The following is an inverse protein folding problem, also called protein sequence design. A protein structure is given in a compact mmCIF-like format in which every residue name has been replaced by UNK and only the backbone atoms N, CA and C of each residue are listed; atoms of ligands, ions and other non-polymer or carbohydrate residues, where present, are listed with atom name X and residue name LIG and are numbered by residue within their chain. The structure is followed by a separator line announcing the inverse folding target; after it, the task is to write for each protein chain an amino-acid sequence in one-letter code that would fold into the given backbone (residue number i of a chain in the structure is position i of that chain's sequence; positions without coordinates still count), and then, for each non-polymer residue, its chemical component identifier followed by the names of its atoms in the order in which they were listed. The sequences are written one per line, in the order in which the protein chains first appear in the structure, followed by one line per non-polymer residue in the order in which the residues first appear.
data_IF_520521707980
#
_entry.id   IF_520521707980
#
_cell.length_a   1.000
_cell.length_b   1.000
_cell.length_c   1.000
_cell.angle_alpha   90.00
_cell.angle_beta   90.00
_cell.angle_gamma   90.00
#
_symmetry.space_group_name_H-M   'P 1'
#
loop_
_entity.id
_entity.type
_entity.pdbx_description
1 polymer ?
#
# COMPACT_ATOMS: atom_id res chain seq x y z
N UNK A 1 -24.86 -15.18 -4.96
CA UNK A 1 -24.65 -15.14 -3.37
C UNK A 1 -23.15 -14.86 -3.36
N UNK A 2 -22.58 -13.63 -2.95
CA UNK A 2 -21.36 -13.01 -2.51
C UNK A 2 -20.76 -13.65 -1.55
N UNK A 3 -19.29 -14.28 -1.35
CA UNK A 3 -18.57 -14.25 -0.22
C UNK A 3 -19.01 -13.09 0.93
N UNK A 4 -19.18 -12.08 0.71
CA UNK A 4 -19.77 -11.35 1.95
C UNK A 4 -21.06 -11.54 2.64
N UNK A 5 -22.33 -12.02 2.10
CA UNK A 5 -23.29 -12.79 2.76
C UNK A 5 -23.28 -13.94 3.80
N UNK A 6 -21.97 -14.35 3.89
CA UNK A 6 -21.68 -15.41 5.02
C UNK A 6 -20.97 -15.05 6.23
N UNK A 7 -20.54 -13.94 6.19
CA UNK A 7 -20.11 -13.23 7.31
C UNK A 7 -21.18 -12.01 8.29
N UNK A 8 -21.03 -12.47 9.88
CA UNK A 8 -22.34 -11.87 10.11
C UNK A 8 -21.53 -10.34 10.10
N UNK A 9 -22.11 -9.12 10.29
CA UNK A 9 -21.90 -7.48 9.96
C UNK A 9 -21.08 -7.56 11.17
N UNK A 10 -21.68 -8.52 12.58
CA UNK A 10 -20.76 -8.00 13.99
C UNK A 10 -19.11 -8.83 13.73
N UNK A 11 -18.78 -9.86 13.34
CA UNK A 11 -17.55 -10.12 13.08
C UNK A 11 -16.86 -9.43 12.55
N UNK A 12 -17.31 -8.91 11.25
CA UNK A 12 -16.58 -7.52 10.05
C UNK A 12 -16.12 -6.09 11.12
N UNK A 13 -16.97 -5.95 11.66
CA UNK A 13 -17.50 -4.93 12.97
C UNK A 13 -16.25 -5.28 13.41
N UNK A 14 -16.10 -6.43 14.57
CA UNK A 14 -15.18 -7.09 15.28
C UNK A 14 -13.76 -7.05 14.56
N UNK A 15 -13.49 -7.30 13.96
CA UNK A 15 -12.46 -7.22 13.16
C UNK A 15 -11.75 -5.89 12.70
N UNK A 16 -12.66 -5.27 12.34
CA UNK A 16 -11.90 -3.66 12.26
C UNK A 16 -12.08 -2.70 13.53
N UNK A 17 -12.16 -2.99 14.75
CA UNK A 17 -12.53 -2.68 15.78
C UNK A 17 -10.79 -3.21 16.35
N UNK A 18 -10.64 -4.60 16.22
CA UNK A 18 -9.36 -5.00 16.66
C UNK A 18 -8.30 -4.76 16.13
N UNK A 19 -8.55 -4.47 14.69
CA UNK A 19 -7.60 -4.08 13.98
C UNK A 19 -7.38 -2.29 14.17
N UNK A 20 -7.91 -1.42 14.26
CA UNK A 20 -7.83 -0.25 15.04
C UNK A 20 -7.33 0.31 16.31
N UNK A 21 -7.83 -1.15 17.18
CA UNK A 21 -6.59 -1.40 18.76
C UNK A 21 -5.25 -1.47 18.32
N UNK A 22 -5.11 -2.50 17.50
CA UNK A 22 -3.95 -2.79 17.12
C UNK A 22 -2.63 -1.84 16.46
N UNK A 23 -3.37 -1.18 15.65
CA UNK A 23 -3.00 0.34 14.64
C UNK A 23 -2.37 1.16 15.38
N UNK A 24 -3.50 1.53 16.66
CA UNK A 24 -3.56 2.43 17.89
C UNK A 24 -2.30 2.02 18.80
N UNK A 25 -2.08 1.05 19.20
CA UNK A 25 -1.34 -0.16 20.02
C UNK A 25 0.25 0.28 19.05
N UNK A 26 0.40 -0.26 17.95
CA UNK A 26 1.81 -0.26 17.28
C UNK A 26 1.59 1.34 16.65
N UNK A 27 1.12 2.31 16.83
CA UNK A 27 1.65 3.89 16.68
C UNK A 27 1.44 4.84 17.77
N UNK A 28 1.78 3.82 19.06
CA UNK A 28 2.05 5.22 20.36
C UNK A 28 2.94 4.12 20.61
N UNK A 29 3.92 3.22 20.59
CA UNK A 29 4.79 2.81 21.37
C UNK A 29 6.43 3.71 20.73
N UNK A 30 7.60 3.99 21.95
CA UNK A 30 8.58 4.63 22.64
C UNK A 30 9.32 4.32 21.70
N UNK A 31 9.41 2.92 21.35
CA UNK A 31 10.68 2.43 20.22
C UNK A 31 10.65 2.52 18.65
N UNK A 32 9.94 3.90 18.29
CA UNK A 32 9.73 3.75 17.34
C UNK A 32 10.83 4.43 16.14
N UNK A 33 11.54 5.26 16.82
CA UNK A 33 13.00 5.22 16.10
C UNK A 33 14.10 4.64 15.54
N UNK A 34 14.32 3.48 16.49
CA UNK A 34 15.07 2.66 15.49
C UNK A 34 13.94 1.59 14.88
N UNK A 35 13.02 1.42 14.82
CA UNK A 35 12.15 0.72 13.96
C UNK A 35 11.99 1.50 12.50
N UNK A 36 11.69 2.82 12.82
CA UNK A 36 12.11 3.54 11.50
C UNK A 36 13.64 4.03 10.30
N UNK A 37 14.07 3.80 11.53
CA UNK A 37 15.95 3.97 11.14
C UNK A 37 15.83 2.27 9.64
N UNK A 38 15.60 1.55 10.72
CA UNK A 38 15.81 -0.13 10.31
C UNK A 38 14.90 -0.22 8.73
N UNK A 39 13.82 0.35 9.17
CA UNK A 39 13.12 0.73 7.96
C UNK A 39 13.26 1.58 6.36
N UNK A 40 14.01 2.64 7.20
CA UNK A 40 14.59 3.74 6.09
C UNK A 40 15.95 2.87 5.18
N UNK A 41 16.06 2.03 6.25
CA UNK A 41 17.64 1.57 5.35
C UNK A 41 17.09 0.31 4.64
N UNK A 42 16.39 -0.30 4.75
CA UNK A 42 15.85 -1.46 3.51
C UNK A 42 15.14 -0.96 2.58
N UNK A 43 14.40 0.58 2.68
CA UNK A 43 14.01 1.09 1.18
C UNK A 43 14.70 2.25 0.72
N UNK A 44 15.94 2.73 1.08
CA UNK A 44 16.77 3.86 0.98
C UNK A 44 17.08 3.58 -0.35
N UNK A 45 17.12 2.57 -1.05
CA UNK A 45 17.55 2.26 -2.38
C UNK A 45 16.44 2.90 -3.22
N UNK A 46 15.01 2.81 -2.83
CA UNK A 46 13.84 3.26 -3.66
C UNK A 46 13.68 4.83 -3.24
N UNK A 47 13.97 5.22 -1.95
CA UNK A 47 13.86 6.29 -1.53
C UNK A 47 14.57 7.82 -2.00
N UNK A 48 15.65 7.31 -2.57
CA UNK A 48 16.72 8.50 -2.79
C UNK A 48 16.63 8.02 -4.29
N UNK A 49 15.67 7.35 -5.42
CA UNK A 49 16.11 6.95 -6.39
C UNK A 49 15.04 8.04 -7.11
N UNK A 50 15.63 9.01 -8.01
CA UNK A 50 14.91 10.14 -8.89
C UNK A 50 13.76 9.75 -9.40
N UNK A 51 13.10 8.79 -10.29
CA UNK A 51 12.24 8.31 -10.82
C UNK A 51 11.29 8.02 -9.56
N UNK A 52 11.30 7.53 -8.48
CA UNK A 52 10.44 7.35 -7.19
C UNK A 52 10.17 8.85 -6.88
N UNK A 53 11.31 9.74 -6.39
CA UNK A 53 11.23 11.02 -6.01
C UNK A 53 9.77 12.08 -6.62
N UNK A 54 9.47 11.85 -7.92
CA UNK A 54 9.19 12.29 -9.27
C UNK A 54 7.19 11.93 -8.23
N UNK A 55 7.11 10.99 -7.90
CA UNK A 55 6.03 10.58 -7.01
C UNK A 55 5.35 12.33 -5.82
N UNK A 56 6.53 13.32 -5.69
CA UNK A 56 6.04 14.40 -4.93
C UNK A 56 5.00 15.57 -5.90
N UNK A 57 5.25 14.91 -6.78
CA UNK A 57 4.48 15.79 -7.77
C UNK A 57 3.18 15.58 -8.57
N UNK A 58 2.55 14.19 -7.75
CA UNK A 58 1.43 13.43 -8.16
C UNK A 58 0.60 13.46 -7.06
N UNK A 59 -0.86 13.76 -7.43
CA UNK A 59 -1.45 13.43 -5.80
C UNK A 59 -2.15 12.89 -5.61
N UNK A 60 -2.09 11.98 -4.74
CA UNK A 60 -3.12 10.69 -4.22
C UNK A 60 -4.44 11.58 -2.70
N UNK A 61 -5.27 11.24 -3.66
CA UNK A 61 -6.35 11.86 -2.85
C UNK A 61 -5.58 13.48 -2.06
N UNK A 62 -5.86 13.49 -1.48
CA UNK A 62 -5.42 14.75 -0.24
C UNK A 62 -3.78 14.87 -0.23
N UNK A 63 -2.85 14.05 -0.10
CA UNK A 63 -1.65 14.03 -0.44
C UNK A 63 -1.16 13.86 -1.62
N UNK A 64 0.56 13.45 -2.03
CA UNK A 64 1.39 13.08 -2.46
C UNK A 64 1.48 11.71 -2.87
N UNK A 65 1.46 10.81 -3.89
CA UNK A 65 1.57 9.74 -3.81
C UNK A 65 2.89 9.02 -3.33
N UNK A 66 3.70 9.74 -3.14
CA UNK A 66 5.31 9.86 -2.14
C UNK A 66 4.96 9.52 -0.75
N UNK A 67 4.05 10.31 0.24
CA UNK A 67 3.75 10.52 1.16
C UNK A 67 2.66 9.40 1.32
N UNK A 68 2.06 8.91 0.73
CA UNK A 68 0.63 7.88 0.99
C UNK A 68 1.61 6.52 0.93
N UNK A 69 3.09 6.14 -0.40
CA UNK A 69 3.72 5.15 -0.39
C UNK A 69 4.39 4.61 0.83
N UNK A 70 5.04 6.13 1.26
CA UNK A 70 5.84 5.59 2.78
C UNK A 70 4.83 5.46 3.96
N UNK A 71 3.58 6.04 4.12
CA UNK A 71 3.05 5.64 4.89
C UNK A 71 2.61 4.02 5.11
N UNK A 72 1.79 3.59 3.97
CA UNK A 72 1.97 1.98 3.33
C UNK A 72 3.05 1.39 3.64
N UNK A 73 4.12 1.57 3.42
CA UNK A 73 5.58 0.50 3.79
C UNK A 73 5.79 1.02 4.26
N UNK A 74 5.90 1.62 6.18
CA UNK A 74 6.36 1.93 6.98
C UNK A 74 5.18 1.10 7.75
N UNK A 75 3.84 1.13 7.31
CA UNK A 75 3.08 0.37 8.29
C UNK A 75 2.86 -1.26 8.13
N UNK A 76 2.72 -1.39 6.77
CA UNK A 76 3.74 -3.15 6.45
C UNK A 76 4.54 -3.28 7.24
N UNK A 77 5.99 -2.69 6.92
CA UNK A 77 6.58 -3.22 7.30
C UNK A 77 6.55 -3.94 9.04
N UNK A 78 5.98 -2.87 10.06
CA UNK A 78 5.60 -3.04 11.11
C UNK A 78 4.64 -3.88 11.60
N UNK A 79 3.52 -4.50 10.57
CA UNK A 79 2.58 -5.45 10.78
C UNK A 79 3.40 -6.39 10.66
N UNK A 80 4.00 -7.02 9.26
CA UNK A 80 4.87 -7.86 8.71
C UNK A 80 5.94 -8.15 10.06
N UNK A 81 6.57 -7.28 10.43
CA UNK A 81 7.50 -7.15 11.56
C UNK A 81 7.32 -8.56 12.74
N UNK A 82 6.02 -7.83 13.05
CA UNK A 82 5.52 -7.78 14.58
C UNK A 82 4.54 -9.74 14.36
N UNK A 83 4.69 -9.97 13.17
CA UNK A 83 3.91 -11.28 13.02
C UNK A 83 4.74 -12.48 12.32
N UNK A 84 6.03 -11.92 11.98
CA UNK A 84 7.05 -12.81 11.88
C UNK A 84 7.18 -13.22 10.33
N UNK A 85 6.51 -12.23 9.56
CA UNK A 85 6.42 -12.69 8.06
C UNK A 85 7.37 -11.74 7.47
N UNK A 86 8.02 -11.72 5.87
CA UNK A 86 8.70 -11.04 5.18
C UNK A 86 8.30 -9.72 5.24
N UNK A 87 9.23 -9.28 6.57
CA UNK A 87 8.69 -7.48 6.24
C UNK A 87 9.75 -6.73 5.36
N UNK A 88 10.71 -7.23 5.05
CA UNK A 88 11.73 -6.38 4.01
C UNK A 88 10.37 -6.31 2.33
N UNK A 89 10.18 -7.31 2.37
CA UNK A 89 9.26 -7.44 0.55
C UNK A 89 7.73 -6.88 1.05
N UNK A 90 7.45 -7.04 2.08
CA UNK A 90 6.03 -6.12 2.20
C UNK A 90 6.61 -4.33 2.22
N UNK A 91 7.54 -3.96 3.01
CA UNK A 91 7.97 -2.51 2.85
C UNK A 91 8.42 -2.25 1.80
N UNK A 92 8.88 -3.15 0.34
CA UNK A 92 9.40 -2.67 -0.22
C UNK A 92 8.62 -2.48 -1.68
N UNK A 93 7.32 -4.25 -1.42
CA UNK A 93 6.47 -3.37 -2.28
C UNK A 93 5.47 -2.93 -1.62
N UNK A 94 5.27 -2.63 -0.23
CA UNK A 94 4.04 -1.29 -0.27
C UNK A 94 4.78 0.01 -0.57
N UNK A 95 5.61 0.18 -0.17
CA UNK A 95 6.75 1.57 -1.04
C UNK A 95 6.04 1.55 -2.56
N UNK A 96 6.67 0.75 -3.31
CA UNK A 96 6.12 0.33 -4.77
C UNK A 96 4.95 0.30 -5.44
N UNK A 97 4.05 0.00 -4.40
CA UNK A 97 2.53 -0.51 -4.77
C UNK A 97 1.47 0.46 -5.90
N UNK A 98 1.94 1.68 -5.71
CA UNK A 98 1.61 3.14 -5.90
C UNK A 98 2.19 3.41 -7.26
N UNK A 99 3.41 2.97 -7.31
CA UNK A 99 4.55 3.65 -8.30
C UNK A 99 4.26 4.17 -10.23
N UNK A 100 3.40 4.90 -10.15
CA UNK A 100 2.80 5.13 -11.08
C UNK A 100 3.28 6.56 -11.42
N UNK A 101 3.35 7.52 -12.52
CA UNK A 101 4.30 8.12 -13.32
C UNK A 101 3.30 9.52 -13.59
N UNK A 102 1.79 9.28 -13.44
CA UNK A 102 1.01 10.41 -13.88
C UNK A 102 -0.44 11.00 -13.11
N UNK A 103 -0.76 11.98 -13.33
CA UNK A 103 -2.04 12.63 -12.75
C UNK A 103 -3.12 11.44 -13.30
N UNK A 104 -3.74 10.59 -12.20
CA UNK A 104 -4.74 9.83 -12.52
C UNK A 104 -6.10 10.72 -12.91
N UNK A 105 -6.84 12.06 -12.48
CA UNK A 105 -7.11 12.79 -12.41
C UNK A 105 -7.30 13.13 -14.19
N UNK A 106 -6.23 13.81 -14.51
CA UNK A 106 -5.97 14.43 -15.87
C UNK A 106 -6.54 13.28 -16.53
N UNK A 107 -5.79 11.61 -16.68
CA UNK A 107 -5.35 10.70 -17.13
C UNK A 107 -7.07 10.34 -17.75
N UNK A 108 -8.38 10.14 -16.74
CA UNK A 108 -9.51 10.44 -16.98
C UNK A 108 -10.42 10.79 -17.64
N UNK A 109 -9.78 12.08 -18.05
CA UNK A 109 -10.05 13.31 -19.35
C UNK A 109 -10.05 12.94 -20.13
N UNK A 110 -9.19 12.28 -20.50
CA UNK A 110 -8.59 12.27 -21.96
C UNK A 110 -8.75 10.99 -22.52
N UNK A 111 -9.33 9.75 -21.55
CA UNK A 111 -9.32 8.16 -22.35
C UNK A 111 -10.27 7.97 -21.55
N UNK A 112 -11.70 7.95 -22.09
CA UNK A 112 -13.24 7.84 -21.69
C UNK A 112 -13.16 5.81 -22.25
N UNK A 113 -11.92 5.38 -23.04
CA UNK A 113 -11.94 3.94 -23.51
C UNK A 113 -11.32 3.21 -22.12
N UNK A 114 -10.43 3.90 -21.73
CA UNK A 114 -9.75 2.93 -20.84
C UNK A 114 -10.17 2.02 -19.29
N UNK A 115 -9.56 0.93 -19.58
CA UNK A 115 -10.05 0.35 -17.83
C UNK A 115 -10.08 1.17 -16.94
N UNK A 116 -10.96 1.49 -15.64
CA UNK A 116 -10.83 2.25 -14.55
C UNK A 116 -9.50 2.32 -14.17
N UNK A 117 -8.60 3.58 -13.53
CA UNK A 117 -7.59 3.89 -13.34
C UNK A 117 -7.16 2.46 -11.86
N UNK A 118 -8.25 1.67 -10.73
CA UNK A 118 -8.34 1.44 -10.01
C UNK A 118 -7.79 -0.02 -10.69
N UNK A 119 -7.84 -0.44 -12.07
CA UNK A 119 -7.92 -1.94 -12.55
C UNK A 119 -6.41 -1.55 -13.15
N UNK A 120 -5.81 -0.34 -13.97
CA UNK A 120 -4.84 -0.84 -14.58
C UNK A 120 -3.37 -0.44 -13.74
N UNK A 121 -3.35 0.80 -12.22
CA UNK A 121 -2.39 1.06 -12.13
C UNK A 121 -1.60 0.43 -10.99
N UNK A 122 -2.11 -0.91 -10.85
CA UNK A 122 -1.45 -1.95 -10.28
C UNK A 122 -0.26 -2.73 -11.39
N UNK A 123 -0.62 -2.59 -12.78
CA UNK A 123 0.38 -3.09 -13.73
C UNK A 123 1.21 -1.89 -14.46
N UNK A 124 0.49 -0.77 -14.48
CA UNK A 124 1.39 0.16 -14.34
C UNK A 124 2.76 0.38 -13.16
N UNK A 125 2.33 0.34 -12.08
CA UNK A 125 3.23 0.56 -11.25
C UNK A 125 4.03 -0.84 -10.71
N UNK A 126 3.83 -2.52 -11.36
CA UNK A 126 4.56 -3.44 -11.34
C UNK A 126 5.51 -3.02 -12.45
N UNK A 127 5.60 -2.56 -13.48
CA UNK A 127 6.21 -2.66 -15.16
C UNK A 127 7.51 -1.25 -14.58
N UNK A 128 7.11 -0.07 -13.68
CA UNK A 128 7.80 0.87 -13.73
C UNK A 128 8.49 1.02 -12.17
N UNK A 129 8.29 -0.36 -11.33
CA UNK A 129 8.83 -0.83 -10.47
C UNK A 129 10.17 -1.89 -11.17
N UNK A 130 9.71 -2.57 -11.62
CA UNK A 130 10.71 -4.00 -12.87
C UNK A 130 11.79 -3.20 -13.60
N UNK A 131 11.08 -1.75 -14.25
CA UNK A 131 12.18 -1.32 -14.93
C UNK A 131 13.50 -0.37 -14.06
N UNK A 132 13.12 0.24 -12.65
CA UNK A 132 14.05 1.10 -12.02
C UNK A 132 14.52 0.19 -10.87
N UNK A 133 14.00 -1.06 -10.40
CA UNK A 133 14.89 -1.93 -9.01
C UNK A 133 14.59 -3.15 -9.75
N UNK A 134 14.75 -4.03 -8.76
CA UNK A 134 15.30 -5.14 -8.36
C UNK A 134 13.87 -5.78 -7.76
N UNK A 135 12.91 -6.95 -8.31
CA UNK A 135 11.59 -7.14 -8.06
C UNK A 135 11.07 -8.49 -7.88
N UNK A 136 11.16 -8.89 -6.60
CA UNK A 136 10.81 -10.15 -6.66
C UNK A 136 9.20 -10.91 -6.74
N UNK A 137 9.31 -11.91 -6.93
CA UNK A 137 7.96 -12.47 -6.90
C UNK A 137 6.82 -12.26 -5.63
N UNK A 138 6.94 -11.96 -4.57
CA UNK A 138 6.21 -11.79 -3.32
C UNK A 138 5.64 -10.24 -3.62
N UNK A 139 7.38 -9.37 -3.73
CA UNK A 139 6.49 -7.86 -4.23
C UNK A 139 5.79 -7.60 -5.74
N UNK A 140 6.15 -8.46 -6.58
CA UNK A 140 5.07 -8.82 -7.42
C UNK A 140 3.77 -8.99 -7.66
N UNK A 141 3.48 -9.89 -6.68
CA UNK A 141 2.04 -10.34 -6.07
C UNK A 141 1.47 -9.36 -5.15
N UNK A 142 2.59 -8.69 -3.80
CA UNK A 142 1.90 -7.20 -3.65
C UNK A 142 1.40 -6.27 -4.29
N UNK A 143 2.43 -5.52 -5.35
CA UNK A 143 1.91 -4.82 -6.10
C UNK A 143 0.64 -4.69 -7.14
N UNK A 144 0.77 -6.14 -7.56
CA UNK A 144 -0.34 -6.22 -8.11
C UNK A 144 -1.98 -6.15 -7.81
N UNK A 145 -1.80 -7.23 -6.58
CA UNK A 145 -2.63 -7.37 -6.09
C UNK A 145 -3.35 -6.65 -5.04
N UNK A 146 -2.82 -5.55 -4.78
CA UNK A 146 -3.05 -4.67 -3.57
C UNK A 146 -4.33 -4.01 -3.48
N UNK A 147 -4.81 -3.62 -4.82
CA UNK A 147 -6.55 -3.45 -4.78
C UNK A 147 -7.42 -4.41 -4.32
N UNK A 148 -7.18 -5.43 -4.08
CA UNK A 148 -8.17 -6.82 -3.48
C UNK A 148 -8.78 -5.77 -2.31
N UNK A 149 -10.04 -5.72 -1.69
CA UNK A 149 -11.03 -6.66 -2.59
C UNK A 149 -12.06 -5.86 -4.01
N UNK A 150 -11.45 -4.75 -4.05
CA UNK A 150 -12.06 -3.72 -5.21
C UNK A 150 -11.77 -4.68 -6.54
N UNK A 151 -10.61 -5.14 -6.58
CA UNK A 151 -10.48 -6.36 -7.96
C UNK A 151 -9.99 -7.61 -7.59
N UNK A 152 -11.18 -8.46 -7.71
CA UNK A 152 -10.92 -9.75 -7.32
C UNK A 152 -10.13 -10.82 -7.69
N UNK A 153 -8.67 -9.62 -8.08
CA UNK A 153 -7.28 -10.91 -8.14
C UNK A 153 -6.63 -10.72 -6.63
N UNK A 154 -7.05 -12.50 -6.21
CA UNK A 154 -6.61 -12.74 -4.85
C UNK A 154 -5.51 -12.74 -4.51
N UNK A 155 -4.90 -12.22 -3.22
CA UNK A 155 -3.71 -12.21 -2.48
C UNK A 155 -3.25 -13.66 -2.83
N UNK A 156 -1.44 -13.98 -2.95
CA UNK A 156 -1.37 -15.15 -3.36
C UNK A 156 -0.27 -15.26 -1.39
N UNK A 157 0.09 -14.14 -1.17
CA UNK A 157 0.71 -14.46 -0.54
C UNK A 157 -0.03 -13.61 1.12
N UNK A 158 0.37 -13.37 2.21
CA UNK A 158 -0.11 -12.86 3.83
C UNK A 158 0.11 -11.27 3.74
N UNK A 159 1.29 -11.67 3.22
CA UNK A 159 2.31 -9.83 3.17
C UNK A 159 1.82 -9.01 2.03
N UNK A 160 0.74 -9.65 1.03
CA UNK A 160 0.24 -9.09 -0.10
C UNK A 160 -1.14 -8.24 0.83
N UNK A 161 -1.19 -9.21 1.49
CA UNK A 161 -2.98 -8.85 2.40
C UNK A 161 -2.05 -7.74 3.36
N UNK A 162 -1.41 -7.90 3.78
CA UNK A 162 -1.15 -6.97 4.78
C UNK A 162 -1.24 -5.89 4.13
N UNK A 163 -0.05 -5.59 3.16
CA UNK A 163 -0.08 -4.40 2.33
C UNK A 163 -1.20 -3.73 1.68
N UNK A 164 -2.21 -4.51 1.30
CA UNK A 164 -3.51 -4.09 0.51
C UNK A 164 -4.74 -3.61 2.13
N UNK A 165 -4.39 -4.20 3.31
CA UNK A 165 -5.08 -3.82 4.33
C UNK A 165 -4.49 -2.41 5.11
N UNK A 166 -2.91 -2.16 4.73
CA UNK A 166 -1.86 -1.05 5.15
C UNK A 166 -2.49 -0.07 4.39
N UNK A 167 -2.67 -0.49 3.16
CA UNK A 167 -3.03 0.63 1.94
C UNK A 167 -4.41 1.38 2.40
N UNK A 168 -5.66 1.01 2.55
CA UNK A 168 -6.80 1.28 2.72
C UNK A 168 -6.99 1.96 4.35
N UNK A 169 -6.14 1.59 4.97
CA UNK A 169 -6.23 2.32 6.29
C UNK A 169 -5.43 3.75 6.09
N UNK A 170 -4.26 3.38 5.31
CA UNK A 170 -3.47 4.98 5.01
C UNK A 170 -4.63 5.82 4.35
N UNK A 171 -5.60 5.43 3.31
CA UNK A 171 -6.27 6.43 2.42
C UNK A 171 -7.48 6.92 3.39
N UNK A 172 -7.93 5.73 4.42
CA UNK A 172 -8.86 6.03 5.23
C UNK A 172 -8.41 7.62 6.43
N UNK A 173 -6.91 7.37 6.62
CA UNK A 173 -6.68 8.08 7.67
C UNK A 173 -6.30 9.53 7.28
N UNK A 174 -5.50 9.63 6.06
CA UNK A 174 -5.67 11.01 5.25
C UNK A 174 -6.91 11.54 4.47
N UNK A 175 -7.89 10.98 4.32
CA UNK A 175 -9.07 11.67 4.43
C UNK A 175 -9.53 12.14 5.29
N UNK A 176 -9.57 11.34 6.58
CA UNK A 176 -9.90 11.93 7.90
C UNK A 176 -9.10 13.00 8.71
N UNK A 177 -7.90 12.78 8.78
CA UNK A 177 -7.16 13.77 9.64
C UNK A 177 -6.28 15.54 8.62
N UNK A 178 -7.12 15.20 7.10
CA UNK A 178 -6.22 16.23 6.54
C UNK A 178 -7.84 17.05 5.74
N UNK A 179 -8.93 16.14 5.81
CA UNK A 179 -10.12 17.05 5.38
C UNK A 179 -10.65 17.61 6.37
#
# INVERSE_FOLDING_TARGET
MSIFDQFPIELLLLLFSLFTLLFAYTIQRPSTHLLRTQHTLLVEDILQHDQFLKLKEYRHHTNHIYDHARRVSYLSFRISKALGMDYQAAARGGLLHDFFLYDWRERKQYDEKRSSHGKEHPFIALENAKTYFSVNSLEEDIITKHMFPKTLALPRYKESVVVSISDKISAIYEYVVRA
#
